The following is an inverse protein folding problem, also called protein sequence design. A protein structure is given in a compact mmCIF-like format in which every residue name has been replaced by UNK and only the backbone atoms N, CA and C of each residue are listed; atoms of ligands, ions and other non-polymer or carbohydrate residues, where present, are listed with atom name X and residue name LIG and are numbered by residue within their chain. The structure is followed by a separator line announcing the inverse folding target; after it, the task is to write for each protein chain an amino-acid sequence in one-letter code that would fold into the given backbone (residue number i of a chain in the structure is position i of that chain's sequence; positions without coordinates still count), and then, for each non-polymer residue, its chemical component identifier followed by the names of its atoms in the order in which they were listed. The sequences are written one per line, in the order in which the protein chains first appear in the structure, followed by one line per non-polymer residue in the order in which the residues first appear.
data_IF_007182248354
#
_entry.id   IF_007182248354
#
_cell.length_a   1.000
_cell.length_b   1.000
_cell.length_c   1.000
_cell.angle_alpha   90.00
_cell.angle_beta   90.00
_cell.angle_gamma   90.00
#
_symmetry.space_group_name_H-M   'P 1'
#
loop_
_entity.id
_entity.type
_entity.pdbx_description
1 polymer ?
#
# COMPACT_ATOMS: atom_id res chain seq x y z
N UNK A 1 -2.60 40.74 -27.33
CA UNK A 1 -1.07 39.89 -27.29
C UNK A 1 -0.08 40.04 -26.20
N UNK A 2 0.55 38.92 -26.09
CA UNK A 2 1.26 38.45 -25.12
C UNK A 2 2.28 39.56 -24.41
N UNK A 3 1.83 39.68 -22.94
CA UNK A 3 3.27 40.50 -22.40
C UNK A 3 4.32 38.59 -21.69
N UNK A 4 5.31 38.88 -21.70
CA UNK A 4 5.98 37.51 -21.13
C UNK A 4 6.39 38.64 -20.17
N UNK A 5 7.00 38.26 -18.90
CA UNK A 5 8.12 38.62 -17.56
C UNK A 5 7.91 37.32 -16.52
N UNK A 6 9.30 37.30 -15.97
CA UNK A 6 9.59 36.05 -15.31
C UNK A 6 9.63 36.73 -14.05
N UNK A 7 9.72 36.51 -12.78
CA UNK A 7 10.50 37.08 -11.73
C UNK A 7 10.62 36.08 -10.48
N UNK A 8 12.31 35.42 -10.74
CA UNK A 8 12.77 34.51 -9.17
C UNK A 8 12.60 35.78 -8.20
N UNK A 9 12.71 34.80 -6.65
CA UNK A 9 13.16 35.29 -5.61
C UNK A 9 12.45 35.86 -4.36
N UNK A 10 13.17 34.92 -3.36
CA UNK A 10 13.28 35.03 -1.82
C UNK A 10 12.97 36.68 -1.00
N UNK A 11 12.03 36.63 -0.36
CA UNK A 11 12.57 37.69 0.83
C UNK A 11 11.89 38.89 1.00
N UNK A 12 11.18 39.01 2.05
CA UNK A 12 11.40 40.57 2.44
C UNK A 12 9.56 41.30 2.12
N UNK A 13 8.45 41.08 3.09
CA UNK A 13 7.83 42.55 3.43
C UNK A 13 8.33 44.01 2.89
N UNK A 14 7.18 44.29 1.65
CA UNK A 14 7.02 46.01 1.69
C UNK A 14 5.77 46.08 1.21
N UNK A 15 4.64 46.98 2.29
CA UNK A 15 3.20 47.60 2.15
C UNK A 15 3.59 48.32 0.92
N UNK A 16 2.40 48.03 -0.18
CA UNK A 16 1.74 49.24 -1.23
C UNK A 16 0.30 48.84 -1.56
N UNK A 17 -0.56 49.91 -1.86
CA UNK A 17 -2.08 49.93 -1.43
C UNK A 17 -2.04 50.12 -3.46
N UNK A 18 -3.16 48.85 -3.38
CA UNK A 18 -3.33 49.32 -5.24
C UNK A 18 -5.40 49.50 -4.83
N UNK A 19 -5.68 50.34 -4.70
CA UNK A 19 -7.31 50.27 -4.50
C UNK A 19 -8.00 50.50 -6.50
N UNK A 20 -9.17 50.00 -5.97
CA UNK A 20 -10.10 50.60 -6.86
C UNK A 20 -10.22 48.65 -7.78
N UNK A 21 -11.46 48.69 -8.90
CA UNK A 21 -12.72 48.97 -7.99
C UNK A 21 -13.74 47.46 -8.77
N UNK A 22 -14.59 47.02 -8.00
CA UNK A 22 -16.16 46.94 -8.24
C UNK A 22 -16.11 45.29 -9.34
N UNK A 23 -16.06 44.18 -8.33
CA UNK A 23 -17.20 43.37 -8.46
C UNK A 23 -17.62 41.79 -7.39
N UNK A 24 -18.61 42.05 -6.44
CA UNK A 24 -18.52 40.93 -5.86
C UNK A 24 -18.04 39.42 -6.10
N UNK A 25 -16.98 39.15 -4.67
CA UNK A 25 -17.07 37.79 -4.09
C UNK A 25 -15.98 38.10 -3.45
N UNK A 26 -16.23 37.42 -2.03
CA UNK A 26 -15.76 37.50 -0.82
C UNK A 26 -14.74 35.92 -1.35
N UNK A 27 -13.59 35.98 -1.32
CA UNK A 27 -12.36 35.01 -1.67
C UNK A 27 -12.10 35.03 -0.11
N UNK A 28 -12.90 33.98 0.77
CA UNK A 28 -11.98 33.36 1.76
C UNK A 28 -11.34 32.43 1.52
N UNK A 29 -10.26 33.14 1.55
CA UNK A 29 -8.73 32.27 1.60
C UNK A 29 -8.68 31.76 2.59
N UNK A 30 -9.32 30.56 2.22
CA UNK A 30 -9.44 29.45 3.32
C UNK A 30 -8.04 28.81 3.66
N UNK A 31 -7.12 29.41 4.61
CA UNK A 31 -5.98 29.09 4.67
C UNK A 31 -6.19 27.25 5.43
N UNK A 32 -6.12 26.74 3.61
CA UNK A 32 -5.64 25.31 3.88
C UNK A 32 -5.10 24.66 5.10
N UNK A 33 -5.57 24.92 6.48
CA UNK A 33 -4.45 24.29 7.66
C UNK A 33 -3.77 23.34 7.44
N UNK A 34 -2.57 23.18 7.56
CA UNK A 34 -1.38 22.52 7.09
C UNK A 34 -2.23 21.24 8.21
N UNK A 35 -1.76 19.94 7.12
CA UNK A 35 -2.53 18.62 7.46
C UNK A 35 -2.44 18.65 9.09
N UNK A 36 -3.29 18.45 10.19
CA UNK A 36 -3.54 18.54 11.26
C UNK A 36 -2.59 17.35 11.84
N UNK A 37 -1.56 17.68 12.72
CA UNK A 37 -1.00 16.91 13.00
C UNK A 37 -1.70 16.13 14.12
N UNK A 38 -2.45 15.21 14.05
CA UNK A 38 -2.86 14.54 15.29
C UNK A 38 -3.07 13.24 15.18
N UNK A 39 -2.23 12.55 15.25
CA UNK A 39 -2.27 11.21 16.19
C UNK A 39 -0.56 10.42 16.03
N UNK A 40 -0.09 10.20 17.96
CA UNK A 40 0.96 9.27 17.41
C UNK A 40 1.64 8.30 16.62
N UNK A 41 1.78 8.92 15.25
CA UNK A 41 2.11 7.75 14.36
C UNK A 41 3.76 7.82 14.40
N UNK A 42 4.05 6.59 14.38
CA UNK A 42 5.72 6.28 14.56
C UNK A 42 6.00 6.63 13.25
N UNK A 43 7.18 7.11 13.09
CA UNK A 43 7.66 8.07 11.57
C UNK A 43 9.01 7.54 11.94
N UNK A 44 10.06 6.98 10.53
CA UNK A 44 10.76 6.83 10.45
C UNK A 44 11.35 7.47 8.83
N UNK A 45 12.62 7.43 8.74
CA UNK A 45 13.53 7.00 7.29
C UNK A 45 13.96 5.74 7.04
N UNK A 46 13.92 5.21 6.13
CA UNK A 46 14.60 4.05 5.94
C UNK A 46 14.53 4.19 4.32
N UNK A 47 16.00 3.89 4.13
CA UNK A 47 16.59 3.74 2.62
C UNK A 47 16.23 5.15 2.20
N UNK A 48 15.77 6.34 2.52
CA UNK A 48 15.76 8.04 1.98
C UNK A 48 14.22 7.66 1.22
N UNK A 49 13.47 6.86 2.36
CA UNK A 49 11.74 6.76 2.27
C UNK A 49 11.32 6.69 3.39
N UNK A 50 10.13 8.46 3.32
CA UNK A 50 9.45 8.38 4.91
C UNK A 50 8.83 6.89 5.38
N UNK A 51 8.39 6.29 5.73
CA UNK A 51 8.01 5.49 6.73
C UNK A 51 7.15 5.76 7.74
N UNK A 52 6.06 5.38 7.77
CA UNK A 52 4.64 5.53 8.94
C UNK A 52 4.11 4.30 8.94
N UNK A 53 3.95 3.82 9.91
CA UNK A 53 3.76 2.72 10.91
C UNK A 53 2.26 2.83 11.88
N UNK A 54 1.42 2.53 10.90
CA UNK A 54 -0.13 2.70 12.13
C UNK A 54 -0.39 2.29 13.53
N UNK A 55 -0.72 2.38 14.15
CA UNK A 55 -1.02 1.72 15.16
C UNK A 55 -2.35 0.35 15.09
N UNK A 56 -2.71 0.50 14.15
CA UNK A 56 -3.45 -0.48 13.45
C UNK A 56 -2.84 -1.56 13.08
N UNK A 57 -1.80 -1.37 12.35
CA UNK A 57 -0.63 -2.29 12.27
C UNK A 57 -0.56 -3.31 12.96
N UNK A 58 0.28 -2.93 13.99
CA UNK A 58 0.50 -3.58 14.83
C UNK A 58 -0.49 -4.75 15.43
N UNK A 59 -2.01 -3.52 15.76
CA UNK A 59 -3.11 -4.55 16.45
C UNK A 59 -3.57 -5.95 15.45
N UNK A 60 -2.95 -5.40 14.47
CA UNK A 60 -4.22 -6.55 13.30
C UNK A 60 -2.95 -7.34 13.05
N UNK A 61 -1.68 -7.70 13.23
CA UNK A 61 -0.99 -8.26 13.22
C UNK A 61 -0.54 -9.24 14.49
N UNK A 62 -0.69 -8.88 15.69
CA UNK A 62 -0.33 -9.30 16.57
C UNK A 62 -2.27 -10.27 16.97
N UNK A 63 -3.35 -9.89 16.28
CA UNK A 63 -4.47 -10.78 16.01
C UNK A 63 -4.08 -11.76 15.55
N UNK A 64 -3.75 -11.41 14.15
CA UNK A 64 -3.32 -12.70 12.65
C UNK A 64 -2.18 -13.58 13.39
N UNK A 65 -1.69 -12.91 14.64
CA UNK A 65 -0.01 -13.94 14.50
C UNK A 65 -1.07 -15.11 16.18
N UNK A 66 -2.63 -14.92 16.25
CA UNK A 66 -2.79 -15.48 17.46
C UNK A 66 -2.15 -14.92 18.68
N UNK A 67 -2.52 -13.81 18.95
CA UNK A 67 -2.55 -12.77 20.56
C UNK A 67 -3.61 -13.07 21.45
N UNK A 68 -4.97 -13.75 20.69
CA UNK A 68 -5.59 -13.65 21.33
C UNK A 68 -5.87 -15.56 22.35
N UNK A 69 -5.01 -15.97 21.26
CA UNK A 69 -4.61 -17.73 21.87
C UNK A 69 -3.52 -18.01 22.61
N UNK A 70 -2.45 -16.77 22.75
CA UNK A 70 -1.27 -17.10 22.95
C UNK A 70 -1.13 -17.48 24.67
N UNK A 71 -0.51 -18.55 24.81
CA UNK A 71 -0.04 -18.44 26.29
C UNK A 71 1.23 -18.93 26.83
N UNK A 72 1.25 -18.44 28.13
CA UNK A 72 3.23 -18.27 28.26
C UNK A 72 4.15 -17.98 27.73
N UNK A 73 5.51 -18.18 27.80
CA UNK A 73 6.62 -17.40 27.61
C UNK A 73 6.57 -17.88 25.70
N UNK A 74 6.72 -18.87 25.54
CA UNK A 74 6.59 -19.31 24.06
C UNK A 74 5.71 -18.75 23.22
N UNK A 75 4.47 -18.45 23.36
CA UNK A 75 3.32 -18.10 23.03
C UNK A 75 3.47 -16.41 22.64
N UNK A 76 4.28 -15.89 23.14
CA UNK A 76 4.85 -14.32 23.41
C UNK A 76 5.33 -14.44 22.04
N UNK A 77 6.67 -15.25 22.61
CA UNK A 77 7.55 -15.00 21.65
C UNK A 77 7.26 -15.21 20.20
N UNK A 78 6.46 -16.06 19.72
CA UNK A 78 5.95 -16.98 18.67
C UNK A 78 5.14 -15.49 17.68
N UNK A 79 4.25 -14.95 19.19
CA UNK A 79 3.81 -13.94 18.26
C UNK A 79 4.35 -12.55 18.24
N UNK A 80 5.19 -12.24 18.93
CA UNK A 80 6.63 -11.20 18.64
C UNK A 80 7.00 -11.94 17.04
N UNK A 81 8.21 -12.96 16.86
CA UNK A 81 8.35 -13.18 15.60
C UNK A 81 7.86 -12.97 14.31
N UNK A 82 6.52 -13.25 14.39
CA UNK A 82 4.92 -13.64 13.63
C UNK A 82 4.88 -11.96 13.36
N UNK A 83 4.90 -11.11 14.54
CA UNK A 83 4.66 -9.74 14.35
C UNK A 83 5.87 -8.60 12.71
N UNK A 84 7.44 -9.12 13.63
CA UNK A 84 8.54 -8.81 12.96
C UNK A 84 8.45 -9.62 11.65
N UNK A 85 8.16 -10.24 11.28
CA UNK A 85 8.46 -11.20 10.38
C UNK A 85 6.94 -10.19 9.32
N UNK A 86 6.07 -10.56 9.62
CA UNK A 86 4.67 -9.77 9.01
C UNK A 86 5.81 -8.07 8.18
N UNK A 87 5.91 -7.30 9.54
CA UNK A 87 6.43 -5.75 9.15
C UNK A 87 7.49 -6.19 8.38
N UNK A 88 8.77 -6.65 8.63
CA UNK A 88 9.68 -6.92 7.41
C UNK A 88 9.01 -7.35 6.17
N UNK A 89 8.62 -8.32 6.34
CA UNK A 89 7.76 -8.74 4.82
C UNK A 89 7.30 -8.15 3.69
N UNK A 90 6.50 -7.11 4.65
CA UNK A 90 5.45 -5.99 4.12
C UNK A 90 6.45 -4.46 3.72
N UNK A 91 7.30 -4.37 4.59
CA UNK A 91 8.16 -3.31 4.15
C UNK A 91 9.00 -3.56 3.17
N UNK A 92 9.19 -4.82 3.01
CA UNK A 92 10.45 -5.32 1.75
C UNK A 92 9.28 -5.09 0.30
N UNK A 93 8.26 -5.58 0.03
CA UNK A 93 7.09 -5.54 -0.58
C UNK A 93 6.86 -3.86 -0.82
N UNK A 94 6.39 -3.13 -0.37
CA UNK A 94 6.40 -1.59 0.11
C UNK A 94 7.72 -1.03 -0.54
N UNK A 95 8.48 -1.68 -0.38
CA UNK A 95 10.14 -1.09 -1.14
C UNK A 95 10.51 -1.32 -2.60
N UNK A 96 9.76 -2.58 -2.65
CA UNK A 96 9.61 -2.65 -4.07
C UNK A 96 9.47 -1.64 -5.28
N UNK A 97 7.68 -1.59 -4.65
CA UNK A 97 7.08 0.14 -5.51
C UNK A 97 7.98 0.98 -5.35
N UNK A 98 8.46 1.76 -3.94
CA UNK A 98 8.81 2.44 -4.01
C UNK A 98 9.91 3.16 -4.70
N UNK A 99 10.68 1.76 -4.83
CA UNK A 99 11.85 1.89 -5.65
C UNK A 99 12.06 1.91 -6.73
N UNK A 100 10.77 1.76 -7.65
CA UNK A 100 10.37 1.62 -8.84
C UNK A 100 9.79 2.82 -9.42
N UNK A 101 9.15 3.13 -8.09
CA UNK A 101 7.88 4.62 -8.44
C UNK A 101 8.91 5.52 -9.00
N UNK A 102 10.19 5.64 -7.73
CA UNK A 102 11.28 6.75 -7.76
C UNK A 102 11.86 6.71 -9.01
N UNK A 103 12.54 5.77 -9.55
CA UNK A 103 13.34 5.73 -10.58
C UNK A 103 12.34 6.39 -11.91
N UNK A 104 11.09 6.48 -11.87
CA UNK A 104 9.83 7.63 -12.63
C UNK A 104 9.58 8.75 -12.43
N UNK A 105 10.77 9.07 -11.27
CA UNK A 105 10.34 10.81 -10.69
C UNK A 105 9.63 10.95 -9.49
N UNK A 106 8.50 9.82 -9.08
CA UNK A 106 7.70 9.84 -7.78
C UNK A 106 8.90 9.80 -6.53
N UNK A 107 7.90 10.80 -5.81
CA UNK A 107 8.49 10.49 -4.34
C UNK A 107 7.69 9.87 -3.40
N UNK A 108 8.26 8.87 -3.53
CA UNK A 108 7.38 7.81 -2.99
C UNK A 108 7.52 8.03 -0.83
N UNK A 109 6.18 7.79 -0.21
CA UNK A 109 5.71 7.51 0.88
C UNK A 109 5.29 6.29 1.47
N UNK A 110 5.75 5.35 2.49
CA UNK A 110 5.39 4.08 2.90
C UNK A 110 4.54 4.66 4.00
N UNK A 111 3.43 3.86 3.92
CA UNK A 111 2.43 3.49 5.37
C UNK A 111 1.80 2.14 5.38
N UNK A 112 2.26 1.73 6.42
CA UNK A 112 1.72 0.29 7.01
C UNK A 112 0.49 0.57 7.95
N UNK A 113 -0.43 -0.16 7.75
CA UNK A 113 -2.24 0.18 8.17
C UNK A 113 -2.81 -1.40 8.58
N UNK A 114 -3.66 -1.30 9.28
CA UNK A 114 -4.45 -2.77 9.68
C UNK A 114 -4.68 -3.87 8.74
N UNK A 115 -4.56 -3.34 7.30
CA UNK A 115 -5.24 -4.29 5.87
C UNK A 115 -3.27 -4.49 5.19
N UNK A 116 -2.32 -3.96 6.02
CA UNK A 116 -1.22 -4.27 4.71
C UNK A 116 -0.42 -2.86 4.78
N UNK A 117 0.34 -2.56 3.53
CA UNK A 117 1.40 -1.46 3.37
C UNK A 117 0.38 -0.69 1.65
N UNK A 118 0.78 0.88 1.88
CA UNK A 118 0.92 1.08 1.01
C UNK A 118 1.96 1.97 0.65
N UNK A 119 2.51 2.17 -0.63
CA UNK A 119 3.41 3.01 -1.30
C UNK A 119 2.58 4.21 -2.35
N UNK A 120 2.71 5.01 -1.33
CA UNK A 120 1.87 6.81 -2.30
C UNK A 120 3.37 7.15 -2.65
N UNK A 121 2.80 7.57 -3.98
CA UNK A 121 3.74 8.43 -5.22
C UNK A 121 3.17 9.31 -5.17
N UNK A 122 3.89 10.35 -4.46
CA UNK A 122 3.49 11.85 -4.53
C UNK A 122 4.49 12.36 -5.98
N UNK A 123 3.72 13.33 -7.07
CA UNK A 123 4.45 14.26 -7.81
C UNK A 123 5.00 12.79 -9.05
N UNK A 124 4.33 11.75 -9.22
CA UNK A 124 5.31 10.67 -10.12
C UNK A 124 3.68 10.46 -10.76
N UNK A 125 3.79 10.83 -12.34
CA UNK A 125 2.40 10.69 -13.46
C UNK A 125 3.31 9.39 -13.99
N UNK A 126 2.70 8.84 -14.40
CA UNK A 126 3.15 6.90 -14.82
C UNK A 126 2.14 7.09 -16.31
N UNK A 127 3.24 6.50 -16.86
CA UNK A 127 2.19 5.75 -18.64
C UNK A 127 1.58 4.31 -18.18
N UNK A 128 1.16 3.61 -18.87
CA UNK A 128 0.23 2.08 -18.54
C UNK A 128 1.44 1.17 -18.32
N UNK A 129 2.61 1.30 -19.11
CA UNK A 129 3.77 0.44 -19.08
C UNK A 129 4.65 0.50 -17.44
N UNK A 130 4.66 1.45 -17.33
CA UNK A 130 5.44 2.19 -16.04
C UNK A 130 5.04 1.74 -14.87
N UNK A 131 3.52 1.99 -14.88
CA UNK A 131 2.75 1.75 -13.55
C UNK A 131 2.34 -0.20 -14.07
N UNK A 132 2.43 -0.59 -14.73
CA UNK A 132 2.18 -2.34 -14.33
C UNK A 132 4.02 -2.23 -13.89
N UNK A 133 4.83 -2.01 -14.13
CA UNK A 133 6.15 -2.36 -13.50
C UNK A 133 6.15 -1.50 -12.19
N UNK A 134 5.97 -1.07 -11.75
CA UNK A 134 5.45 -0.45 -10.35
C UNK A 134 4.55 -1.44 -9.25
N UNK A 135 3.24 -1.66 -10.09
CA UNK A 135 2.75 -2.68 -9.34
C UNK A 135 3.27 -3.81 -9.32
N UNK A 136 3.74 -4.77 -10.80
CA UNK A 136 4.84 -6.18 -10.66
C UNK A 136 5.72 -5.68 -9.30
N UNK A 137 6.15 -4.47 -9.44
CA UNK A 137 7.84 -4.27 -8.35
C UNK A 137 7.80 -4.94 -7.17
N UNK A 138 6.47 -4.79 -6.06
CA UNK A 138 6.38 -4.99 -4.71
C UNK A 138 6.27 -6.65 -4.57
N UNK A 139 5.03 -7.36 -5.52
CA UNK A 139 4.87 -8.82 -5.75
C UNK A 139 6.43 -9.43 -5.82
N UNK A 140 7.29 -9.39 -6.74
CA UNK A 140 8.68 -9.27 -7.37
C UNK A 140 9.49 -9.27 -6.01
N UNK A 141 9.54 -8.37 -5.71
CA UNK A 141 10.63 -7.96 -3.98
C UNK A 141 10.28 -9.25 -3.00
N UNK A 142 8.67 -9.44 -2.99
CA UNK A 142 8.41 -10.85 -1.77
C UNK A 142 8.87 -11.83 -2.62
N UNK A 143 8.72 -12.08 -3.54
CA UNK A 143 8.77 -13.57 -3.83
C UNK A 143 10.50 -13.65 -4.16
N UNK A 144 11.26 -12.56 -4.70
CA UNK A 144 12.54 -12.63 -4.40
C UNK A 144 13.03 -12.79 -3.04
N UNK A 145 12.40 -11.82 -1.85
CA UNK A 145 12.78 -12.17 -0.43
C UNK A 145 12.52 -13.40 0.13
N UNK A 146 11.38 -14.42 -0.60
CA UNK A 146 10.60 -15.59 0.07
C UNK A 146 12.00 -16.61 -0.67
N UNK A 147 12.64 -16.34 -2.07
CA UNK A 147 13.72 -17.66 -2.78
C UNK A 147 14.57 -17.30 -1.74
N UNK A 148 14.81 -16.37 -1.80
CA UNK A 148 16.28 -15.87 -0.86
C UNK A 148 16.09 -16.47 0.47
N UNK A 149 14.95 -16.88 0.83
CA UNK A 149 15.05 -17.06 2.29
C UNK A 149 14.90 -18.36 2.22
N UNK A 150 14.54 -18.94 0.99
CA UNK A 150 14.17 -20.77 0.86
C UNK A 150 15.51 -21.20 0.11
N UNK A 151 16.18 -20.60 -0.44
CA UNK A 151 17.42 -21.18 -0.93
C UNK A 151 18.77 -21.24 0.38
N UNK A 152 18.28 -19.71 1.33
CA UNK A 152 19.55 -20.06 2.40
C UNK A 152 18.93 -21.16 3.39
N UNK A 153 17.75 -21.52 3.78
CA UNK A 153 17.03 -22.77 4.26
C UNK A 153 17.88 -24.14 4.16
N UNK A 154 18.53 -24.42 2.93
CA UNK A 154 18.73 -25.50 2.12
C UNK A 154 20.15 -26.24 2.80
N UNK A 155 20.63 -24.87 2.77
CA UNK A 155 21.88 -24.72 3.54
C UNK A 155 22.32 -25.01 4.46
N UNK A 156 21.54 -24.18 5.24
CA UNK A 156 21.45 -23.58 6.64
C UNK A 156 20.15 -23.34 7.13
N UNK A 157 20.19 -24.60 8.20
CA UNK A 157 18.23 -24.70 9.31
C UNK A 157 19.38 -24.74 10.46
N UNK A 158 18.46 -23.79 11.28
CA UNK A 158 18.79 -23.33 12.56
C UNK A 158 17.74 -24.84 13.72
N UNK A 159 19.42 -24.96 14.62
CA UNK A 159 18.33 -25.55 15.52
C UNK A 159 17.58 -25.09 16.58
N UNK A 160 17.95 -24.14 16.38
CA UNK A 160 16.65 -22.71 17.49
C UNK A 160 15.10 -23.56 17.20
N UNK A 161 14.51 -23.45 17.89
CA UNK A 161 13.14 -23.67 17.59
C UNK A 161 12.24 -22.03 16.64
N UNK A 162 12.65 -21.21 17.50
CA UNK A 162 12.15 -19.86 17.26
C UNK A 162 13.13 -19.29 15.93
N UNK A 163 14.37 -19.29 15.71
CA UNK A 163 15.02 -19.21 14.42
C UNK A 163 14.46 -20.06 13.31
N UNK A 164 14.29 -20.91 13.45
CA UNK A 164 13.24 -22.00 12.31
C UNK A 164 12.29 -21.54 12.00
N UNK A 165 11.58 -21.15 13.15
CA UNK A 165 9.94 -20.88 12.89
C UNK A 165 9.77 -19.29 12.16
N UNK A 166 10.84 -18.54 12.33
CA UNK A 166 11.18 -17.21 12.13
C UNK A 166 11.13 -16.98 10.25
N UNK A 167 12.06 -18.37 10.01
CA UNK A 167 12.50 -18.99 8.36
C UNK A 167 10.85 -19.15 7.89
N UNK A 168 10.24 -20.16 8.70
CA UNK A 168 8.95 -20.78 7.78
C UNK A 168 7.92 -19.61 7.37
N UNK A 169 7.81 -18.55 8.62
CA UNK A 169 6.78 -17.08 8.49
C UNK A 169 7.14 -16.19 7.41
N UNK A 170 8.62 -16.15 7.29
CA UNK A 170 8.87 -15.52 6.07
C UNK A 170 8.84 -16.36 5.00
N UNK A 171 8.94 -17.58 4.74
CA UNK A 171 8.47 -17.94 3.40
C UNK A 171 7.15 -18.19 3.18
N UNK A 172 5.93 -18.23 4.33
CA UNK A 172 4.77 -18.52 4.19
C UNK A 172 3.93 -17.15 3.76
N UNK A 173 4.38 -15.65 4.48
CA UNK A 173 4.35 -14.38 4.45
C UNK A 173 4.50 -14.09 3.56
N UNK A 174 6.10 -14.29 2.74
CA UNK A 174 6.44 -13.16 1.47
C UNK A 174 5.66 -14.44 0.48
N UNK A 175 5.47 -15.79 0.31
CA UNK A 175 4.86 -16.68 -0.74
C UNK A 175 3.28 -16.26 -1.18
N UNK A 176 2.79 -16.24 0.16
CA UNK A 176 1.36 -16.24 0.25
C UNK A 176 0.54 -14.81 -0.03
N UNK A 177 1.32 -13.84 0.58
CA UNK A 177 1.07 -12.76 0.37
C UNK A 177 1.36 -12.36 -1.29
N UNK A 178 2.41 -12.31 -1.34
CA UNK A 178 2.42 -12.53 -3.13
C UNK A 178 1.27 -12.79 -3.37
N UNK A 179 1.01 -14.01 -3.65
CA UNK A 179 -0.53 -14.84 -4.55
C UNK A 179 -1.52 -13.73 -4.12
N UNK A 180 -1.66 -13.31 -2.82
CA UNK A 180 -2.56 -12.32 -2.86
C UNK A 180 -2.80 -11.19 -3.61
N UNK A 181 -1.78 -10.77 -3.54
CA UNK A 181 -1.39 -9.29 -3.96
C UNK A 181 -1.71 -9.36 -5.53
N UNK A 182 -1.39 -10.70 -6.12
CA UNK A 182 -1.37 -10.78 -7.64
C UNK A 182 -3.03 -10.80 -7.88
N UNK A 183 -3.52 -11.50 -7.11
CA UNK A 183 -5.30 -11.47 -7.41
C UNK A 183 -5.26 -10.29 -8.49
N UNK A 184 -6.43 -10.63 -9.17
CA UNK A 184 -6.89 -9.50 -9.82
C UNK A 184 -7.77 -8.63 -9.28
N UNK A 185 -7.96 -8.09 -8.09
CA UNK A 185 -9.09 -7.33 -6.94
C UNK A 185 -8.18 -6.19 -6.98
N UNK A 186 -8.84 -4.76 -7.24
CA UNK A 186 -8.34 -3.95 -6.55
C UNK A 186 -8.67 -3.76 -5.33
N UNK A 187 -8.07 -2.74 -4.74
CA UNK A 187 -6.71 -2.17 -4.53
C UNK A 187 -5.46 -2.99 -5.03
N UNK A 188 -5.40 -4.06 -5.02
CA UNK A 188 -4.61 -5.07 -4.97
C UNK A 188 -3.41 -4.95 -5.92
N UNK A 189 -2.28 -5.21 -6.36
CA UNK A 189 -1.26 -5.37 -7.46
C UNK A 189 -1.70 -5.88 -8.44
N UNK A 190 -2.16 -7.28 -8.75
CA UNK A 190 -2.84 -7.85 -9.82
C UNK A 190 -3.98 -7.03 -10.33
N UNK A 191 -4.70 -6.55 -9.52
CA UNK A 191 -6.10 -5.84 -10.02
C UNK A 191 -5.28 -4.70 -10.95
N UNK A 192 -4.34 -3.64 -9.99
CA UNK A 192 -3.31 -2.40 -10.78
C UNK A 192 -3.22 -2.54 -12.44
N UNK A 193 -2.74 -4.53 -12.39
CA UNK A 193 -1.51 -4.87 -13.00
C UNK A 193 -2.77 -4.81 -13.92
N UNK A 194 -4.14 -5.48 -14.51
CA UNK A 194 -5.31 -5.76 -14.71
C UNK A 194 -5.57 -4.66 -15.28
N UNK A 195 -5.97 -3.84 -14.41
CA UNK A 195 -6.37 -2.31 -14.84
C UNK A 195 -5.46 -1.71 -15.82
N UNK A 196 -4.75 -1.48 -15.83
CA UNK A 196 -3.43 -0.47 -16.46
C UNK A 196 -3.26 -1.70 -18.05
N UNK A 197 -3.44 -2.82 -18.33
CA UNK A 197 -3.44 -3.78 -19.25
C UNK A 197 -4.81 -3.43 -19.90
N UNK A 198 -5.89 -3.34 -19.26
CA UNK A 198 -6.73 -3.39 -20.54
C UNK A 198 -7.01 -1.64 -20.46
N UNK A 199 -6.65 -0.94 -19.95
CA UNK A 199 -6.90 0.48 -20.09
C UNK A 199 -8.24 0.75 -19.57
N UNK A 200 -8.76 2.19 -19.69
CA UNK A 200 -9.95 3.34 -18.65
C UNK A 200 -11.10 2.55 -19.51
N UNK A 201 -11.24 2.30 -21.15
CA UNK A 201 -12.35 1.61 -21.42
C UNK A 201 -12.77 0.55 -21.15
N UNK A 202 -12.35 -0.28 -20.55
CA UNK A 202 -12.65 -1.68 -19.92
C UNK A 202 -12.47 -1.68 -18.39
N UNK A 203 -12.59 -0.20 -17.48
CA UNK A 203 -12.08 -0.30 -16.17
C UNK A 203 -13.44 -1.24 -15.43
N UNK A 204 -15.21 -1.58 -15.77
CA UNK A 204 -15.92 -2.00 -15.52
C UNK A 204 -15.58 -3.35 -15.27
N UNK A 205 -15.16 -3.91 -16.43
CA UNK A 205 -14.49 -5.56 -16.67
C UNK A 205 -13.69 -5.79 -15.69
N UNK A 206 -12.57 -4.98 -15.61
CA UNK A 206 -11.60 -4.89 -14.11
C UNK A 206 -12.37 -5.18 -13.19
N UNK A 207 -13.32 -4.19 -12.49
CA UNK A 207 -14.06 -4.48 -11.47
C UNK A 207 -15.08 -5.35 -10.99
N UNK A 208 -15.47 -5.71 -12.12
CA UNK A 208 -16.52 -7.25 -11.97
C UNK A 208 -15.57 -8.63 -11.83
N UNK A 209 -14.30 -8.64 -12.73
CA UNK A 209 -13.46 -9.58 -12.64
C UNK A 209 -13.15 -9.73 -11.00
N UNK A 210 -12.71 -8.61 -10.53
CA UNK A 210 -12.03 -8.79 -9.28
C UNK A 210 -13.41 -8.94 -8.38
N UNK A 211 -14.19 -8.35 -8.45
CA UNK A 211 -15.54 -8.64 -7.41
C UNK A 211 -16.08 -9.87 -7.66
N UNK A 212 -15.32 -10.91 -8.36
CA UNK A 212 -15.83 -12.43 -8.73
C UNK A 212 -14.67 -13.26 -8.13
N UNK A 213 -13.88 -12.56 -8.64
CA UNK A 213 -12.87 -13.20 -7.82
C UNK A 213 -12.62 -13.12 -6.76
N UNK A 214 -12.83 -12.02 -5.34
CA UNK A 214 -12.55 -11.89 -4.28
C UNK A 214 -13.77 -13.11 -3.59
N UNK A 215 -15.00 -12.78 -4.42
CA UNK A 215 -16.14 -13.72 -4.07
C UNK A 215 -15.45 -15.19 -3.61
N UNK A 216 -15.13 -15.43 -4.96
CA UNK A 216 -14.59 -16.83 -4.86
C UNK A 216 -13.77 -17.48 -3.91
N UNK A 217 -12.19 -16.37 -3.67
CA UNK A 217 -11.33 -16.51 -2.79
C UNK A 217 -12.33 -16.57 -1.50
N UNK A 218 -13.48 -15.54 -1.07
CA UNK A 218 -13.73 -15.50 -0.02
C UNK A 218 -14.41 -17.21 0.82
N UNK A 219 -15.51 -17.22 -0.78
CA UNK A 219 -16.19 -18.89 -0.31
C UNK A 219 -15.58 -19.75 -0.16
N UNK A 220 -14.30 -20.07 -0.73
CA UNK A 220 -13.14 -21.13 -0.17
C UNK A 220 -12.75 -20.81 1.01
N UNK A 221 -11.79 -19.56 1.49
CA UNK A 221 -11.58 -19.56 2.56
C UNK A 221 -12.19 -19.71 3.59
N UNK A 222 -13.87 -19.46 3.59
CA UNK A 222 -15.03 -20.18 4.44
C UNK A 222 -14.62 -21.62 5.00
N UNK A 223 -15.02 -22.06 3.25
CA UNK A 223 -15.20 -23.52 3.72
C UNK A 223 -13.48 -24.44 4.32
N UNK A 224 -12.83 -23.68 4.44
CA UNK A 224 -11.08 -24.32 4.87
C UNK A 224 -11.21 -23.54 6.07
N UNK A 225 -12.12 -22.88 6.63
CA UNK A 225 -11.81 -21.90 8.45
C UNK A 225 -10.57 -21.39 8.34
N UNK A 226 -10.64 -20.53 6.82
CA UNK A 226 -9.82 -19.27 6.76
C UNK A 226 -10.83 -17.94 7.02
N UNK A 227 -11.63 -17.90 8.36
CA UNK A 227 -12.30 -16.89 8.40
C UNK A 227 -11.86 -15.51 8.24
N UNK A 228 -10.55 -15.44 8.43
CA UNK A 228 -9.95 -13.52 8.43
C UNK A 228 -10.06 -13.65 7.16
N UNK A 229 -9.37 -14.34 6.11
CA UNK A 229 -8.76 -14.27 4.75
C UNK A 229 -10.69 -13.86 4.29
N UNK A 230 -11.52 -14.77 4.59
CA UNK A 230 -12.98 -14.71 3.80
C UNK A 230 -13.38 -13.19 4.19
N UNK A 231 -13.10 -12.62 5.23
CA UNK A 231 -13.72 -11.50 5.40
C UNK A 231 -13.30 -10.28 5.04
N UNK A 232 -11.82 -10.62 4.25
CA UNK A 232 -10.51 -9.42 3.95
C UNK A 232 -10.80 -9.54 2.52
N UNK A 233 -11.32 -10.74 2.21
CA UNK A 233 -12.22 -10.33 0.62
C UNK A 233 -13.59 -10.50 0.80
N UNK A 234 -14.21 -10.54 1.70
CA UNK A 234 -15.44 -10.06 1.21
C UNK A 234 -15.43 -8.12 1.09
N UNK A 235 -14.71 -7.79 2.37
CA UNK A 235 -14.30 -6.27 2.51
C UNK A 235 -13.47 -5.82 0.78
N UNK A 236 -12.44 -6.43 0.04
CA UNK A 236 -12.19 -6.20 -0.82
C UNK A 236 -13.33 -6.26 -2.48
N UNK A 237 -14.34 -7.21 -2.21
CA UNK A 237 -15.24 -7.23 -3.21
C UNK A 237 -16.23 -6.22 -2.82
N UNK A 238 -16.20 -5.56 -1.58
CA UNK A 238 -17.37 -4.25 -1.73
C UNK A 238 -16.37 -3.11 -1.73
N UNK A 239 -15.26 -3.17 -1.88
CA UNK A 239 -14.63 -2.26 -2.19
C UNK A 239 -14.50 -1.86 -3.39
N UNK A 240 -13.69 -3.09 -4.22
CA UNK A 240 -14.52 -3.35 -5.70
C UNK A 240 -15.40 -2.52 -6.09
N UNK A 241 -16.55 -3.21 -5.62
CA UNK A 241 -17.76 -2.58 -6.40
C UNK A 241 -18.21 -0.67 -6.10
N UNK A 242 -17.88 -0.53 -5.14
CA UNK A 242 -17.78 0.95 -4.81
C UNK A 242 -16.63 1.80 -5.59
N UNK A 243 -15.69 1.22 -6.49
CA UNK A 243 -14.79 1.80 -6.77
C UNK A 243 -15.67 2.19 -8.18
N UNK A 244 -17.07 1.65 -8.72
CA UNK A 244 -17.55 1.68 -9.88
C UNK A 244 -18.24 2.80 -10.12
N UNK A 245 -18.84 3.16 -8.62
CA UNK A 245 -19.38 4.50 -8.86
C UNK A 245 -19.07 5.72 -8.08
N UNK A 246 -17.75 5.40 -8.11
CA UNK A 246 -16.59 6.59 -7.76
C UNK A 246 -16.48 7.62 -9.26
N UNK A 247 -16.21 6.82 -10.07
CA UNK A 247 -15.43 7.06 -11.60
C UNK A 247 -16.68 7.16 -12.83
N UNK A 248 -18.00 7.30 -12.23
CA UNK A 248 -18.91 7.35 -13.57
C UNK A 248 -18.59 8.58 -14.20
N UNK A 249 -18.02 9.72 -13.79
CA UNK A 249 -17.95 11.25 -14.38
C UNK A 249 -16.33 11.63 -14.56
N UNK A 250 -15.28 11.10 -14.82
CA UNK A 250 -14.27 11.66 -14.91
C UNK A 250 -12.81 11.00 -16.07
N UNK A 251 -13.56 10.72 -16.80
CA UNK A 251 -12.83 10.36 -17.92
C UNK A 251 -13.53 10.68 -19.42
N UNK A 252 -13.49 11.83 -20.19
CA UNK A 252 -13.71 12.18 -21.34
C UNK A 252 -12.28 11.26 -22.42
N UNK A 253 -13.04 11.25 -23.27
CA UNK A 253 -11.90 10.08 -24.41
C UNK A 253 -10.54 10.74 -25.28
#
# INVERSE_FOLDING_TARGET
MKGAYECHGFGKIASGDCRGEGIGGVWLVKRIAGPLQTTRMWRFSLFGFPVTVEPWFWLTSFLLGGGLTMRGRDGLAFVAIWMVVVLVSILVHEFGHAFAGRRYGALPEIRLHGFGGVAIMHGGYFDRPQSILVSAAGPAASFALGVVVWLVSKVWLPEDYFAFLAIQFLLYVNFFWTVINLLPILPLDGGQIIRDVMGPRRLQLVVWIGVVCAGAVALWAFSVGRTFLGIMMIILAFSNYQSQNIQGGVVRD
#
